data_IF_817586011978
#
_entry.id   IF_817586011978
#
_cell.length_a   1.000
_cell.length_b   1.000
_cell.length_c   1.000
_cell.angle_alpha   90.00
_cell.angle_beta   90.00
_cell.angle_gamma   90.00
#
_symmetry.space_group_name_H-M   'P 1'
#
loop_
_entity.id
_entity.type
_entity.pdbx_description
1 polymer ?
#
# COMPACT_ATOMS: atom_id res chain seq x y z
N UNK A 1 -3.18 -10.79 6.23
CA UNK A 1 -2.48 -10.10 6.86
C UNK A 1 -3.48 -10.00 8.25
N UNK A 2 -4.63 -9.43 8.11
CA UNK A 2 -5.19 -9.05 9.89
C UNK A 2 -5.08 -10.29 10.43
N UNK A 3 -5.78 -11.85 9.68
CA UNK A 3 -5.71 -12.88 10.23
C UNK A 3 -4.12 -13.16 11.07
N UNK A 4 -3.25 -12.89 10.37
CA UNK A 4 -1.94 -13.73 10.69
C UNK A 4 -0.93 -12.54 11.74
N UNK A 5 -1.61 -11.16 11.66
CA UNK A 5 -1.11 -10.35 12.52
C UNK A 5 -2.19 -10.68 13.71
N UNK A 6 -2.72 -11.30 13.91
CA UNK A 6 -3.37 -11.92 15.46
C UNK A 6 -2.15 -12.63 16.25
N UNK A 7 -1.56 -13.23 15.70
CA UNK A 7 -0.46 -14.33 16.30
C UNK A 7 0.76 -13.44 16.44
N UNK A 8 0.69 -11.91 16.22
CA UNK A 8 1.52 -11.66 16.56
C UNK A 8 2.78 -11.85 17.85
N UNK A 9 1.87 -12.33 18.44
CA UNK A 9 2.95 -12.60 19.65
C UNK A 9 3.83 -13.55 19.61
N UNK A 10 3.42 -14.76 18.89
CA UNK A 10 3.92 -15.71 18.65
C UNK A 10 4.98 -15.57 17.27
N UNK A 11 5.17 -14.31 16.56
CA UNK A 11 6.22 -13.82 16.12
C UNK A 11 7.71 -14.28 16.36
N UNK A 12 8.41 -15.23 16.33
CA UNK A 12 9.91 -15.52 16.78
C UNK A 12 10.82 -15.17 16.30
N UNK A 13 10.77 -14.50 14.71
CA UNK A 13 11.57 -13.91 14.17
C UNK A 13 11.35 -12.70 13.47
N UNK A 14 11.97 -11.38 13.41
CA UNK A 14 11.62 -9.98 13.69
C UNK A 14 10.13 -9.77 13.59
N UNK A 15 9.58 -9.95 14.25
CA UNK A 15 8.47 -9.61 14.99
C UNK A 15 8.08 -7.99 15.04
N UNK A 16 9.24 -7.14 15.57
CA UNK A 16 9.34 -5.62 14.96
C UNK A 16 8.95 -5.04 13.97
N UNK A 17 10.15 -5.40 12.82
CA UNK A 17 9.84 -5.34 11.51
C UNK A 17 8.59 -5.86 11.25
N UNK A 18 8.07 -6.89 11.33
CA UNK A 18 6.82 -7.77 10.74
C UNK A 18 5.76 -6.65 10.96
N UNK A 19 5.62 -6.15 12.58
CA UNK A 19 4.66 -5.64 12.75
C UNK A 19 4.82 -4.34 12.28
N UNK A 20 5.64 -3.44 12.01
CA UNK A 20 6.14 -2.23 11.46
C UNK A 20 5.68 -2.24 9.85
N UNK A 21 5.94 -3.12 9.26
CA UNK A 21 5.50 -3.19 7.73
C UNK A 21 3.75 -3.10 7.72
N UNK A 22 3.23 -4.59 8.37
CA UNK A 22 2.09 -4.38 9.07
C UNK A 22 1.38 -3.03 9.21
N UNK A 23 1.28 -2.26 9.94
CA UNK A 23 1.21 -0.69 10.59
C UNK A 23 1.35 -0.15 9.12
N UNK A 24 2.47 0.16 8.55
CA UNK A 24 2.60 0.98 7.34
C UNK A 24 1.62 0.12 6.32
N UNK A 25 0.98 -0.97 6.13
CA UNK A 25 0.08 -1.14 4.90
C UNK A 25 -1.39 -1.09 5.03
N UNK A 26 -1.98 -0.91 6.86
CA UNK A 26 -3.08 -0.45 7.39
C UNK A 26 -3.21 1.02 6.75
N UNK A 27 -1.65 2.18 7.10
CA UNK A 27 -1.88 3.09 7.31
C UNK A 27 -2.27 3.26 5.23
N UNK A 28 -1.16 2.85 4.74
CA UNK A 28 -0.98 3.13 3.29
C UNK A 28 -3.28 2.88 2.59
N UNK A 29 -3.44 1.71 3.03
CA UNK A 29 -4.73 1.17 2.81
C UNK A 29 -5.91 2.12 3.27
N UNK A 30 -5.89 2.99 4.09
CA UNK A 30 -6.85 3.56 4.93
C UNK A 30 -6.93 4.73 4.09
N UNK A 31 -5.57 5.55 4.23
CA UNK A 31 -5.40 6.68 3.55
C UNK A 31 -5.34 6.79 1.71
N UNK A 32 -4.87 5.43 1.11
CA UNK A 32 -5.71 5.52 -0.43
C UNK A 32 -6.94 5.03 -0.06
N UNK A 33 -8.14 4.79 0.70
CA UNK A 33 -9.30 4.60 0.47
C UNK A 33 -9.91 5.95 0.74
N UNK A 34 -9.37 6.79 1.72
CA UNK A 34 -9.97 7.98 1.73
C UNK A 34 -9.61 8.73 0.45
N UNK A 35 -8.61 8.97 -0.08
CA UNK A 35 -8.22 9.87 -1.19
C UNK A 35 -9.13 9.22 -2.39
N UNK A 36 -9.31 8.02 -2.24
CA UNK A 36 -10.23 7.58 -3.08
C UNK A 36 -11.70 7.70 -3.09
N UNK A 37 -12.03 7.91 -2.05
CA UNK A 37 -14.11 8.35 -1.41
C UNK A 37 -13.65 10.05 -1.23
N UNK A 38 -12.59 10.65 -1.01
CA UNK A 38 -13.06 11.88 -1.20
C UNK A 38 -12.84 12.74 -2.79
N UNK A 39 -12.34 12.04 -3.67
CA UNK A 39 -11.81 12.44 -4.54
C UNK A 39 -12.38 11.80 -5.86
N UNK A 40 -12.83 10.66 -5.94
CA UNK A 40 -13.53 9.95 -6.82
C UNK A 40 -14.92 9.62 -6.98
N UNK A 41 -15.49 9.59 -8.00
CA UNK A 41 -16.99 9.46 -8.07
C UNK A 41 -17.00 7.59 -8.54
N UNK A 42 -18.06 6.75 -7.84
CA UNK A 42 -17.79 5.45 -8.02
C UNK A 42 -18.54 5.31 -8.80
N UNK A 43 -19.21 5.80 -9.66
CA UNK A 43 -20.55 5.98 -10.99
C UNK A 43 -19.49 6.08 -12.51
N UNK A 44 -18.48 6.67 -11.85
CA UNK A 44 -17.22 7.11 -13.36
C UNK A 44 -16.31 6.02 -13.25
N UNK A 45 -16.14 4.49 -12.61
CA UNK A 45 -15.55 3.73 -12.23
C UNK A 45 -14.94 3.03 -13.76
N UNK A 46 -15.64 2.50 -14.46
CA UNK A 46 -15.55 2.44 -16.02
C UNK A 46 -14.87 2.59 -17.26
N UNK A 47 -15.11 4.08 -16.88
CA UNK A 47 -14.43 5.52 -17.73
C UNK A 47 -13.39 5.82 -17.05
N UNK A 48 -12.86 6.77 -16.43
CA UNK A 48 -12.16 7.33 -15.59
C UNK A 48 -11.21 6.84 -14.77
N UNK A 49 -11.33 5.45 -14.14
CA UNK A 49 -10.67 5.30 -13.80
C UNK A 49 -9.20 4.36 -13.70
N UNK A 50 -9.51 5.04 -15.29
CA UNK A 50 -8.15 3.60 -16.11
C UNK A 50 -6.90 4.25 -15.48
N UNK A 51 -6.31 4.78 -15.33
CA UNK A 51 -4.98 5.35 -14.58
C UNK A 51 -4.66 4.73 -13.12
N UNK A 52 -5.81 4.63 -12.95
CA UNK A 52 -5.73 3.72 -11.54
C UNK A 52 -5.18 2.04 -11.21
N UNK A 53 -5.73 1.37 -12.25
CA UNK A 53 -5.51 -0.11 -12.74
C UNK A 53 -3.98 -0.46 -12.73
N UNK A 54 -2.87 0.21 -13.16
CA UNK A 54 -1.89 -0.76 -13.19
C UNK A 54 -1.03 0.05 -11.53
N UNK A 55 -1.34 0.94 -11.21
CA UNK A 55 -0.54 1.71 -10.03
C UNK A 55 -1.53 0.83 -8.91
N UNK A 56 -2.82 -0.03 -8.79
CA UNK A 56 -3.54 -0.71 -8.07
C UNK A 56 -2.69 -2.31 -8.11
N UNK A 57 -2.74 -2.58 -9.10
CA UNK A 57 -2.18 -3.85 -9.46
C UNK A 57 -0.91 -4.18 -8.85
N UNK A 58 0.12 -3.13 -8.57
CA UNK A 58 1.63 -3.16 -8.43
C UNK A 58 1.29 -2.57 -6.65
N UNK A 59 0.19 -2.25 -6.56
CA UNK A 59 0.15 -1.87 -4.66
C UNK A 59 -0.28 -3.00 -4.16
N UNK A 60 -1.12 -4.01 -4.77
CA UNK A 60 -1.58 -5.24 -4.64
C UNK A 60 -0.70 -6.17 -4.51
N UNK A 61 0.71 -6.47 -5.65
CA UNK A 61 1.44 -6.93 -5.34
C UNK A 61 2.15 -6.88 -4.47
N UNK A 62 2.46 -5.43 -4.09
CA UNK A 62 3.45 -5.74 -3.30
C UNK A 62 2.51 -5.87 -1.58
N UNK A 63 1.53 -5.86 -1.13
CA UNK A 63 1.06 -6.56 -0.28
C UNK A 63 0.39 -7.83 -0.12
N UNK A 64 1.08 -8.60 -1.03
CA UNK A 64 1.28 -9.57 -1.03
C UNK A 64 2.30 -10.59 -1.11
N UNK A 65 3.62 -9.75 -1.45
CA UNK A 65 4.83 -10.12 -1.32
C UNK A 65 5.21 -9.68 0.59
N UNK A 66 4.40 -8.78 0.93
CA UNK A 66 4.29 -8.42 2.63
C UNK A 66 3.50 -9.78 3.11
N UNK A 67 2.79 -10.29 2.74
CA UNK A 67 1.97 -11.37 3.62
C UNK A 67 2.63 -12.59 3.20
N UNK A 68 3.30 -12.64 2.07
CA UNK A 68 4.28 -13.59 2.31
C UNK A 68 5.77 -13.76 3.28
N UNK A 69 6.04 -12.54 3.42
CA UNK A 69 7.20 -12.39 3.96
C UNK A 69 6.70 -12.32 5.60
N UNK A 70 5.91 -11.96 5.79
CA UNK A 70 5.18 -12.36 7.81
C UNK A 70 4.84 -13.73 7.53
N UNK A 71 4.08 -14.23 7.00
CA UNK A 71 4.07 -15.75 6.97
C UNK A 71 5.57 -16.31 7.07
N UNK A 72 6.34 -16.24 6.41
CA UNK A 72 7.36 -16.94 6.40
C UNK A 72 8.39 -16.64 7.90
N UNK A 73 8.51 -15.43 8.56
CA UNK A 73 8.97 -15.15 9.87
C UNK A 73 7.85 -15.38 10.76
N UNK A 74 6.18 -16.04 10.80
CA UNK A 74 6.15 -16.58 11.58
C UNK A 74 5.94 -18.01 11.29
N UNK A 75 6.33 -18.96 10.21
CA UNK A 75 6.76 -20.02 10.56
C UNK A 75 7.63 -20.95 11.15
N UNK A 76 7.21 -21.51 11.88
CA UNK A 76 8.56 -22.64 12.96
C UNK A 76 9.04 -23.56 11.86
N UNK A 77 8.56 -23.77 10.85
CA UNK A 77 9.74 -24.85 10.43
C UNK A 77 10.71 -24.01 9.95
N UNK A 78 11.80 -25.43 10.02
CA UNK A 78 13.15 -24.50 9.77
C UNK A 78 13.75 -23.51 10.43
N UNK A 79 13.45 -23.65 11.96
CA UNK A 79 13.23 -22.33 12.64
C UNK A 79 15.35 -22.11 12.63
N UNK A 80 16.09 -22.65 12.73
CA UNK A 80 17.77 -22.18 12.86
C UNK A 80 18.00 -21.90 11.71
N UNK A 81 17.69 -22.20 10.53
CA UNK A 81 17.91 -22.23 9.30
C UNK A 81 17.46 -20.45 9.00
N UNK A 82 16.46 -19.95 9.87
CA UNK A 82 15.20 -18.89 9.34
C UNK A 82 16.10 -17.87 10.08
N UNK A 83 16.37 -18.14 11.68
CA UNK A 83 17.22 -17.30 12.68
C UNK A 83 18.53 -16.93 11.86
N UNK A 84 19.43 -17.65 11.11
CA UNK A 84 20.82 -17.26 10.60
C UNK A 84 20.54 -16.41 9.42
N UNK A 85 19.45 -17.16 9.07
CA UNK A 85 19.57 -15.96 7.34
C UNK A 85 18.92 -14.70 7.47
N UNK A 86 17.70 -14.61 8.54
CA UNK A 86 16.63 -13.24 8.99
C UNK A 86 17.86 -12.60 10.07
N UNK A 87 18.34 -13.04 11.08
CA UNK A 87 19.38 -12.27 12.02
C UNK A 87 19.90 -10.89 11.18
N UNK A 88 20.03 -10.81 10.37
CA UNK A 88 20.42 -9.53 10.05
C UNK A 88 20.13 -8.88 8.81
N UNK A 89 18.88 -9.37 8.16
CA UNK A 89 17.85 -9.42 7.03
C UNK A 89 17.43 -7.86 7.02
N UNK A 90 17.71 -6.87 6.22
CA UNK A 90 17.47 -5.77 5.84
C UNK A 90 15.97 -5.47 5.25
N UNK A 91 15.66 -6.59 4.30
CA UNK A 91 14.73 -7.01 3.74
C UNK A 91 13.06 -5.96 3.73
N UNK A 92 12.55 -6.26 5.17
CA UNK A 92 11.47 -5.32 5.42
C UNK A 92 11.63 -3.81 5.17
N UNK A 93 13.12 -3.21 5.64
CA UNK A 93 13.04 -1.92 5.12
C UNK A 93 13.63 -1.58 4.11
N UNK A 94 14.64 -2.91 3.45
CA UNK A 94 15.53 -2.29 2.63
C UNK A 94 14.77 -2.59 0.85
N UNK A 95 13.44 -3.50 0.87
CA UNK A 95 12.72 -4.16 0.10
C UNK A 95 11.16 -3.75 0.52
N UNK A 96 10.82 -3.91 1.39
CA UNK A 96 9.36 -3.67 1.35
C UNK A 96 8.76 -2.54 1.79
N UNK A 97 9.06 -2.36 2.62
CA UNK A 97 8.89 -0.46 3.13
C UNK A 97 9.57 0.49 1.82
N UNK A 98 10.51 0.08 1.12
CA UNK A 98 10.94 1.12 -0.14
C UNK A 98 9.84 0.29 -0.96
N UNK A 99 9.58 -0.27 -1.52
CA UNK A 99 8.57 -0.51 -2.42
C UNK A 99 7.33 -0.29 -2.11
N UNK A 100 6.59 -0.47 -1.28
CA UNK A 100 5.45 0.49 -0.80
C UNK A 100 5.29 2.13 -0.98
N UNK A 101 6.76 2.27 -0.30
CA UNK A 101 6.72 4.00 -0.24
C UNK A 101 6.63 4.41 -1.92
N UNK A 102 7.65 3.71 -2.71
CA UNK A 102 7.71 4.32 -3.94
C UNK A 102 6.58 3.84 -4.81
N UNK A 103 5.46 2.96 -4.40
CA UNK A 103 4.10 3.09 -5.34
C UNK A 103 3.12 3.36 -4.45
N UNK A 104 3.02 3.78 -3.66
CA UNK A 104 2.37 4.82 -2.70
C UNK A 104 1.96 6.12 -3.17
N UNK A 105 3.60 6.78 -3.95
CA UNK A 105 3.31 8.35 -4.27
C UNK A 105 2.42 8.08 -5.44
N UNK A 106 2.86 7.14 -6.52
CA UNK A 106 2.71 6.64 -8.04
C UNK A 106 0.59 6.30 -7.50
N UNK A 107 0.48 5.72 -6.55
CA UNK A 107 -1.16 5.55 -6.61
C UNK A 107 -1.40 6.75 -6.18
N UNK A 108 -1.20 7.62 -5.44
CA UNK A 108 -1.70 9.06 -4.91
C UNK A 108 -1.91 9.92 -6.36
N UNK A 109 -0.81 9.98 -7.14
CA UNK A 109 -0.92 10.76 -8.39
C UNK A 109 -1.77 10.16 -9.59
N UNK A 110 -1.98 8.88 -9.54
CA UNK A 110 -2.91 8.31 -10.51
C UNK A 110 -4.28 8.95 -9.58
N UNK A 111 -4.84 8.75 -8.37
CA UNK A 111 -5.40 9.13 -7.83
C UNK A 111 -5.95 11.10 -8.52
N UNK A 112 -5.17 11.40 -8.06
CA UNK A 112 -5.75 12.88 -8.48
C UNK A 112 -5.16 13.63 -9.45
N UNK A 113 -5.09 12.39 -10.87
CA UNK A 113 -4.89 12.43 -12.35
C UNK A 113 -6.16 12.40 -12.44
N UNK A 114 -7.22 11.01 -11.82
CA UNK A 114 -8.18 10.34 -11.92
C UNK A 114 -9.66 11.50 -11.54
N UNK A 115 -9.10 12.29 -10.57
CA UNK A 115 -9.58 13.23 -10.17
C UNK A 115 -9.81 14.84 -10.52
N UNK A 116 -9.09 14.46 -10.79
CA UNK A 116 -8.78 16.13 -12.31
C UNK A 116 -9.72 16.16 -13.73
N UNK A 117 -9.62 15.09 -13.62
CA UNK A 117 -10.61 14.62 -15.29
C UNK A 117 -12.22 14.09 -14.75
N UNK A 118 -12.51 14.10 -13.12
CA UNK A 118 -13.67 13.74 -12.63
C UNK A 118 -14.13 14.66 -12.96
N UNK A 119 -15.73 14.99 -12.64
CA UNK A 119 -16.55 16.12 -12.63
C UNK A 119 -17.40 16.25 -14.36
N UNK A 120 -18.71 17.19 -14.01
CA UNK A 120 -19.16 17.25 -15.12
C UNK A 120 -19.31 18.16 -15.89
N UNK A 121 -18.41 19.61 -15.41
CA UNK A 121 -18.62 20.89 -15.88
C UNK A 121 -17.22 21.21 -15.85
N UNK A 122 -16.25 21.91 -16.09
CA UNK A 122 -15.26 22.26 -17.14
C UNK A 122 -14.19 22.82 -15.73
N UNK A 123 -15.69 23.57 -15.29
CA UNK A 123 -15.30 24.97 -13.56
C UNK A 123 -14.72 23.88 -12.79
N UNK A 124 -15.56 23.03 -12.18
CA UNK A 124 -15.24 22.14 -10.94
C UNK A 124 -14.04 21.25 -11.76
N UNK A 125 -13.48 21.32 -12.67
CA UNK A 125 -12.38 20.49 -13.35
C UNK A 125 -11.11 21.24 -13.28
N UNK A 126 -10.69 22.46 -13.59
CA UNK A 126 -10.52 23.85 -13.36
C UNK A 126 -10.01 24.06 -11.95
N UNK A 127 -11.20 23.76 -10.79
CA UNK A 127 -11.16 24.13 -9.79
C UNK A 127 -10.37 23.47 -8.93
N UNK A 128 -10.25 22.25 -8.98
CA UNK A 128 -9.53 21.02 -9.25
C UNK A 128 -8.38 20.98 -9.06
N UNK A 129 -7.80 21.39 -10.34
CA UNK A 129 -6.71 21.85 -11.11
C UNK A 129 -5.48 22.51 -9.86
N UNK A 130 -6.37 23.55 -9.73
CA UNK A 130 -5.60 24.79 -8.88
C UNK A 130 -5.75 24.50 -7.85
N UNK A 131 -6.30 23.51 -6.89
CA UNK A 131 -5.98 23.02 -5.40
C UNK A 131 -4.73 21.71 -5.63
N UNK A 132 -4.81 20.91 -6.57
CA UNK A 132 -3.56 20.20 -6.31
C UNK A 132 -2.00 20.56 -6.25
N UNK A 133 -2.37 22.28 -7.73
CA UNK A 133 -0.90 22.94 -8.11
C UNK A 133 -0.78 23.92 -6.31
N UNK A 134 -2.14 23.47 -5.66
CA UNK A 134 -1.46 24.39 -3.91
C UNK A 134 -0.95 23.48 -3.48
N UNK A 135 -1.23 22.47 -3.41
CA UNK A 135 -0.95 21.07 -2.39
C UNK A 135 0.95 20.82 -2.09
#
# INVERSE_FOLDING_TARGET
>A
MKAVMVLKHDIQINQRQCCLIYDMLVLAFDTISEEIRQNLRFEERNMKWKALELPMKKLYRIFKEVDLYIRYCVDIKDWWGKVVSLHLNRDCVEFHIHNLLCCFSVVIEAIEAAAEISGVDQEEMQKRRFSLMKK
#
